data_IF_567800142509
#
_entry.id   IF_567800142509
#
_cell.length_a   1.000
_cell.length_b   1.000
_cell.length_c   1.000
_cell.angle_alpha   90.00
_cell.angle_beta   90.00
_cell.angle_gamma   90.00
#
_symmetry.space_group_name_H-M   'P 1'
#
loop_
_entity.id
_entity.type
_entity.pdbx_description
1 polymer ?
#
# COMPACT_ATOMS: atom_id res chain seq x y z
N UNK A 1 -1.33 -7.87 -13.45
CA UNK A 1 -2.68 -7.19 -12.97
C UNK A 1 -2.15 -5.71 -13.33
N UNK A 2 -2.65 -4.43 -13.66
CA UNK A 2 -2.67 -3.49 -14.33
C UNK A 2 -2.38 -2.46 -13.06
N UNK A 3 -1.65 -1.48 -12.84
CA UNK A 3 -1.38 -0.36 -11.91
C UNK A 3 -2.96 0.27 -11.03
N UNK A 4 -4.49 0.17 -12.70
CA UNK A 4 -5.32 0.30 -12.30
C UNK A 4 -6.16 -0.39 -11.19
N UNK A 5 -6.31 -2.17 -11.90
CA UNK A 5 -6.25 -3.02 -11.00
C UNK A 5 -5.96 -3.52 -9.87
N UNK A 6 -4.68 -2.93 -9.10
CA UNK A 6 -4.01 -2.94 -8.13
C UNK A 6 -4.91 -1.94 -7.15
N UNK A 7 -5.05 -0.62 -7.83
CA UNK A 7 -5.49 0.55 -6.87
C UNK A 7 -6.82 0.04 -6.33
N UNK A 8 -7.86 0.13 -7.16
CA UNK A 8 -9.32 -0.78 -7.15
C UNK A 8 -9.58 -1.44 -5.82
N UNK A 9 -8.26 -2.72 -5.78
CA UNK A 9 -8.20 -3.55 -4.99
C UNK A 9 -7.59 -3.23 -3.90
N UNK A 10 -6.54 -2.34 -3.79
CA UNK A 10 -5.78 -2.32 -2.39
C UNK A 10 -6.48 -0.80 -1.86
N UNK A 11 -7.07 0.21 -2.68
CA UNK A 11 -7.94 1.47 -1.87
C UNK A 11 -8.60 0.78 -0.84
N UNK A 12 -9.60 0.21 -1.44
CA UNK A 12 -10.95 -0.40 -0.34
C UNK A 12 -10.06 -1.35 0.67
N UNK A 13 -9.43 -2.15 0.42
CA UNK A 13 -9.10 -2.83 1.55
C UNK A 13 -8.22 -2.16 2.60
N UNK A 14 -7.20 -1.08 2.05
CA UNK A 14 -6.56 0.12 2.99
C UNK A 14 -7.64 0.78 3.62
N UNK A 15 -8.89 1.38 3.30
CA UNK A 15 -9.88 2.10 3.57
C UNK A 15 -10.63 1.03 4.71
N UNK A 16 -10.83 0.04 4.67
CA UNK A 16 -11.51 -1.04 5.39
C UNK A 16 -10.43 -1.48 6.73
N UNK A 17 -9.26 -1.53 6.51
CA UNK A 17 -8.77 -2.09 7.14
C UNK A 17 -7.81 -0.84 8.26
N UNK A 18 -7.41 0.14 7.35
CA UNK A 18 -7.22 1.30 8.66
C UNK A 18 -8.18 2.47 8.79
N UNK A 19 -9.48 2.12 8.86
CA UNK A 19 -10.93 2.79 8.77
C UNK A 19 -10.52 4.19 8.41
N UNK A 20 -10.07 4.46 7.32
CA UNK A 20 -9.81 5.70 6.46
C UNK A 20 -10.59 5.96 5.00
N UNK A 21 -11.33 7.18 4.97
CA UNK A 21 -11.76 7.18 3.49
C UNK A 21 -10.82 7.10 2.21
N UNK A 22 -11.20 6.44 1.36
CA UNK A 22 -10.53 5.99 -0.34
C UNK A 22 -10.52 7.46 -0.52
N UNK A 23 -10.79 8.40 -0.42
CA UNK A 23 -10.73 9.71 -1.01
C UNK A 23 -9.36 10.29 -0.63
N UNK A 24 -8.31 9.63 0.51
CA UNK A 24 -7.62 10.26 1.50
C UNK A 24 -6.17 9.29 0.75
N UNK A 25 -6.45 8.12 0.43
CA UNK A 25 -5.68 7.28 -0.49
C UNK A 25 -5.60 7.82 -2.07
N UNK A 26 -4.68 8.86 -1.92
CA UNK A 26 -4.08 9.45 -3.24
C UNK A 26 -3.39 8.84 -3.47
N UNK A 27 -2.53 8.55 -4.87
CA UNK A 27 -1.28 8.17 -5.47
C UNK A 27 -0.24 8.93 -5.13
N UNK A 28 0.21 10.36 -4.99
CA UNK A 28 0.45 11.58 -4.65
C UNK A 28 0.69 11.96 -2.89
N UNK A 29 -0.53 11.10 -1.95
CA UNK A 29 -0.45 11.25 -0.70
C UNK A 29 0.51 10.32 0.17
N UNK A 30 1.49 10.86 0.86
CA UNK A 30 2.26 9.72 1.87
C UNK A 30 1.70 8.99 2.45
N UNK A 31 1.27 7.53 2.57
CA UNK A 31 1.05 6.51 3.24
C UNK A 31 1.04 6.81 4.83
N UNK A 32 1.86 7.03 5.48
CA UNK A 32 2.17 6.94 6.53
C UNK A 32 1.02 8.62 6.86
N UNK A 33 1.24 9.63 5.87
CA UNK A 33 0.38 10.64 6.70
C UNK A 33 -1.67 10.32 6.23
N UNK A 34 -1.71 9.87 5.07
CA UNK A 34 -2.92 9.46 5.39
C UNK A 34 -3.41 8.11 5.82
N UNK A 35 -2.51 7.49 6.06
CA UNK A 35 -3.20 6.78 7.06
C UNK A 35 -3.16 6.47 8.70
N UNK A 36 -2.66 7.66 8.62
CA UNK A 36 -1.80 7.66 10.24
C UNK A 36 -1.49 6.79 10.35
N UNK A 37 -0.72 5.92 10.13
CA UNK A 37 0.60 5.04 10.72
C UNK A 37 1.36 5.16 11.43
N UNK A 38 1.57 4.45 12.63
CA UNK A 38 2.39 4.45 13.44
C UNK A 38 3.59 3.31 12.44
N UNK A 39 4.91 3.06 13.14
CA UNK A 39 5.86 2.35 12.91
C UNK A 39 5.37 0.73 12.40
N UNK A 40 4.60 0.74 13.64
CA UNK A 40 3.97 -0.92 13.77
C UNK A 40 2.98 -1.59 12.55
N UNK A 41 1.95 0.03 12.61
CA UNK A 41 0.68 -0.27 11.91
C UNK A 41 1.50 -0.51 9.87
N UNK A 42 2.44 0.06 9.44
CA UNK A 42 3.37 0.15 8.21
C UNK A 42 3.43 -1.60 7.97
N UNK A 43 4.20 -2.20 9.14
CA UNK A 43 4.33 -3.37 8.87
C UNK A 43 3.32 -4.32 8.92
N UNK A 44 2.13 -4.06 9.28
CA UNK A 44 0.67 -4.63 9.06
C UNK A 44 0.46 -4.43 7.71
N UNK A 45 -0.20 -3.20 6.94
CA UNK A 45 0.02 -2.29 5.81
C UNK A 45 0.79 -3.53 4.80
N UNK A 46 1.87 -4.03 5.03
CA UNK A 46 2.79 -4.38 3.93
C UNK A 46 2.50 -6.23 3.92
N UNK A 47 2.30 -6.61 5.17
CA UNK A 47 1.97 -7.77 5.21
C UNK A 47 0.67 -8.32 5.00
N UNK A 48 -0.45 -7.49 4.54
CA UNK A 48 -1.15 -7.36 3.99
C UNK A 48 -1.81 -7.83 2.65
N UNK A 49 -1.14 -6.39 2.17
CA UNK A 49 -0.58 -6.73 0.72
C UNK A 49 0.29 -7.66 -0.01
N UNK A 50 1.08 -8.19 0.79
CA UNK A 50 1.64 -9.22 0.11
C UNK A 50 1.34 -10.23 0.31
N UNK A 51 0.40 -10.26 1.64
CA UNK A 51 -0.65 -12.31 1.23
C UNK A 51 -1.97 -11.41 0.17
N UNK A 52 -2.06 -10.54 0.10
CA UNK A 52 -3.45 -9.98 -0.98
C UNK A 52 -2.46 -10.27 -2.54
N UNK A 53 -1.53 -9.71 -2.72
CA UNK A 53 -1.26 -9.54 -3.99
C UNK A 53 0.16 -10.66 -4.39
N UNK A 54 0.51 -11.23 -3.42
CA UNK A 54 1.71 -12.38 -3.43
C UNK A 54 3.16 -11.66 -3.86
N UNK A 55 2.90 -10.69 -3.21
CA UNK A 55 4.59 -9.52 -3.83
C UNK A 55 5.27 -10.04 -2.24
N UNK A 56 6.93 -9.66 -2.17
CA UNK A 56 7.66 -9.24 -1.06
C UNK A 56 8.16 -8.06 -1.04
N UNK A 57 7.89 -7.11 -0.08
CA UNK A 57 8.02 -5.99 0.38
C UNK A 57 9.33 -6.35 1.40
N UNK A 58 10.53 -6.75 1.16
CA UNK A 58 11.53 -6.47 2.02
C UNK A 58 11.86 -5.00 3.09
N UNK A 59 12.40 -4.92 4.27
CA UNK A 59 12.18 -3.94 5.01
C UNK A 59 12.77 -2.69 4.16
N UNK A 60 14.62 -2.97 3.75
CA UNK A 60 15.28 -2.31 2.83
C UNK A 60 14.59 -1.76 1.83
N UNK A 61 13.61 -2.15 1.31
CA UNK A 61 12.89 -1.42 0.60
C UNK A 61 11.78 -0.42 0.55
N UNK A 62 10.82 -1.48 2.22
CA UNK A 62 9.89 -0.12 2.81
C UNK A 62 10.05 1.77 3.36
N UNK A 63 11.51 1.98 3.12
CA UNK A 63 11.93 3.65 3.64
C UNK A 63 11.97 4.07 1.99
N UNK A 64 11.49 2.70 0.81
CA UNK A 64 11.46 3.26 -0.97
C UNK A 64 10.44 3.28 -0.89
N UNK A 65 9.50 3.02 -0.51
CA UNK A 65 7.60 2.68 -0.86
C UNK A 65 7.28 4.00 0.47
N UNK A 66 7.50 5.41 -0.30
CA UNK A 66 6.74 6.72 0.95
C UNK A 66 5.04 6.96 0.60
N UNK A 67 5.03 6.92 -0.99
CA UNK A 67 3.45 7.68 -1.24
C UNK A 67 2.90 6.07 -1.53
N UNK A 68 1.79 6.44 -1.76
CA UNK A 68 0.74 5.02 -2.56
C UNK A 68 1.31 5.02 -4.18
N UNK A 69 1.96 5.65 -4.74
CA UNK A 69 1.93 5.23 -6.21
C UNK A 69 3.51 4.55 -6.21
N UNK A 70 4.61 4.71 -5.04
CA UNK A 70 5.56 3.74 -5.18
C UNK A 70 4.72 2.44 -4.76
N UNK A 71 4.15 2.42 -3.85
CA UNK A 71 3.37 0.73 -3.75
C UNK A 71 2.46 0.50 -4.46
N UNK A 72 1.76 1.10 -5.23
CA UNK A 72 1.25 0.67 -6.30
C UNK A 72 1.98 0.26 -7.85
N UNK A 73 3.27 0.99 -8.11
CA UNK A 73 4.51 0.50 -9.02
C UNK A 73 5.06 -0.81 -8.33
N UNK A 74 5.50 -0.31 -7.17
CA UNK A 74 5.91 -1.60 -6.19
C UNK A 74 5.02 -3.27 -6.24
N UNK A 75 4.07 -2.87 -6.09
CA UNK A 75 3.51 -4.44 -6.31
C UNK A 75 3.25 -4.81 -7.88
N UNK A 76 3.09 -3.40 -8.90
CA UNK A 76 2.94 -3.93 -10.08
C UNK A 76 4.18 -4.34 -10.78
N UNK A 77 5.55 -4.73 -10.06
CA UNK A 77 6.53 -4.55 -10.32
C UNK A 77 6.62 -6.02 -9.90
N UNK A 78 6.22 -6.15 -8.91
CA UNK A 78 6.96 -7.75 -7.77
C UNK A 78 6.04 -8.50 -7.29
N UNK A 79 4.85 -8.81 -8.54
CA UNK A 79 3.73 -9.63 -8.43
C UNK A 79 3.90 -10.78 -9.21
N UNK A 80 3.46 -11.73 -9.20
CA UNK A 80 3.66 -13.08 -9.40
C UNK A 80 2.39 -13.76 -10.14
#
# INVERSE_FOLDING_TARGET
MTKEEIIEKVNPLLAEEFEVEESDITPDAVIKDALELDSLSLVDLVAVIEHTFKVKIPAADLPTVKTFEDLYNYIESHQA
#
